data_IF_190164532411
#
_entry.id   IF_190164532411
#
_cell.length_a   1.000
_cell.length_b   1.000
_cell.length_c   1.000
_cell.angle_alpha   90.00
_cell.angle_beta   90.00
_cell.angle_gamma   90.00
#
_symmetry.space_group_name_H-M   'P 1'
#
loop_
_entity.id
_entity.type
_entity.pdbx_description
1 polymer ?
#
# COMPACT_ATOMS: atom_id res chain seq x y z
N UNK A 1 25.57 -16.86 5.19
CA UNK A 1 25.73 -15.23 4.48
C UNK A 1 24.19 -15.23 3.63
N UNK A 2 23.39 -14.40 3.59
CA UNK A 2 22.16 -14.22 3.17
C UNK A 2 22.25 -12.79 2.56
N UNK A 3 21.67 -12.88 1.28
CA UNK A 3 22.03 -11.49 0.34
C UNK A 3 20.21 -10.68 0.85
N UNK A 4 20.27 -9.33 1.52
CA UNK A 4 19.11 -8.89 2.27
C UNK A 4 19.15 -8.08 1.51
N UNK A 5 17.80 -6.94 0.95
CA UNK A 5 17.29 -6.08 0.53
C UNK A 5 16.90 -5.18 1.70
N UNK A 6 17.22 -4.07 2.10
CA UNK A 6 16.78 -3.02 3.15
C UNK A 6 16.19 -1.96 2.74
N UNK A 7 14.90 -1.26 2.69
CA UNK A 7 14.08 -0.22 2.21
C UNK A 7 14.19 0.62 3.66
N UNK A 8 14.39 1.94 2.99
CA UNK A 8 14.15 2.89 4.89
C UNK A 8 13.64 4.08 4.19
N UNK A 9 12.25 4.25 4.90
CA UNK A 9 11.42 5.44 4.32
C UNK A 9 11.89 6.79 4.75
N UNK A 10 11.16 7.91 4.30
CA UNK A 10 11.67 9.16 4.75
C UNK A 10 11.81 9.46 6.08
N UNK A 11 11.08 8.96 6.96
CA UNK A 11 10.87 9.22 8.63
C UNK A 11 12.66 8.50 8.79
N UNK A 12 12.48 7.58 8.53
CA UNK A 12 14.07 6.69 8.92
C UNK A 12 15.29 7.35 8.52
N UNK A 13 15.41 8.14 7.62
CA UNK A 13 16.63 9.09 6.95
C UNK A 13 15.85 10.74 6.82
N UNK A 14 15.23 10.92 7.95
CA UNK A 14 14.84 12.46 7.94
C UNK A 14 16.37 13.37 8.21
N UNK A 15 16.58 13.09 9.19
CA UNK A 15 17.90 13.90 9.74
C UNK A 15 19.44 13.04 9.15
N UNK A 16 20.59 14.12 9.49
CA UNK A 16 21.32 13.50 9.01
C UNK A 16 21.87 12.46 10.39
N UNK A 17 21.05 12.63 11.43
CA UNK A 17 20.97 11.88 13.07
C UNK A 17 20.79 10.48 12.54
N UNK A 18 19.53 10.49 11.98
CA UNK A 18 18.93 9.32 11.70
C UNK A 18 19.89 8.41 10.30
N UNK A 19 20.23 9.00 9.01
CA UNK A 19 21.06 7.93 8.88
C UNK A 19 21.96 7.95 9.34
N UNK A 20 22.96 8.45 10.32
CA UNK A 20 24.09 7.87 10.95
C UNK A 20 23.31 6.16 11.97
N UNK A 21 22.24 6.64 12.55
CA UNK A 21 21.78 5.31 13.16
C UNK A 21 21.81 4.35 12.05
N UNK A 22 21.02 4.66 10.93
CA UNK A 22 20.81 3.38 9.85
C UNK A 22 22.03 2.93 9.65
N UNK A 23 23.08 3.46 8.95
CA UNK A 23 24.61 3.10 9.06
C UNK A 23 24.90 2.54 9.72
N UNK A 24 24.89 2.50 10.88
CA UNK A 24 25.21 1.74 12.29
C UNK A 24 24.50 0.26 12.34
N UNK A 25 23.12 0.43 11.78
CA UNK A 25 22.35 -0.64 11.84
C UNK A 25 22.70 -1.28 10.46
N UNK A 26 22.95 -1.22 9.73
CA UNK A 26 23.65 -1.61 8.16
C UNK A 26 25.23 -2.61 8.80
N UNK A 27 25.91 -1.79 8.98
CA UNK A 27 26.91 -1.91 9.82
C UNK A 27 27.44 -3.24 10.64
N UNK A 28 26.36 -3.46 11.03
CA UNK A 28 25.84 -4.72 12.29
C UNK A 28 25.45 -5.87 11.57
N UNK A 29 24.78 -5.69 10.52
CA UNK A 29 24.70 -6.80 9.49
C UNK A 29 25.21 -7.18 8.79
N UNK A 30 26.39 -6.16 7.94
CA UNK A 30 27.59 -6.46 7.37
C UNK A 30 28.30 -7.27 8.13
N UNK A 31 28.86 -7.25 9.36
CA UNK A 31 29.37 -7.78 10.32
C UNK A 31 29.20 -9.12 10.67
N UNK A 32 27.91 -9.68 10.57
CA UNK A 32 27.31 -11.09 10.62
C UNK A 32 27.54 -11.65 9.22
N UNK A 33 28.30 -11.22 8.37
CA UNK A 33 28.53 -11.73 7.12
C UNK A 33 27.16 -11.97 5.60
N UNK A 34 25.98 -10.79 5.97
CA UNK A 34 25.30 -10.88 4.51
C UNK A 34 25.86 -9.77 3.79
N UNK A 35 25.51 -10.02 2.76
CA UNK A 35 25.08 -8.56 1.48
C UNK A 35 24.18 -7.83 1.42
N UNK A 36 24.39 -6.92 1.13
CA UNK A 36 23.15 -5.77 1.81
C UNK A 36 23.04 -4.94 0.91
N UNK A 37 21.77 -4.95 0.15
CA UNK A 37 21.57 -4.22 -1.02
C UNK A 37 20.58 -2.45 -0.55
N UNK A 38 20.75 -1.92 -0.08
CA UNK A 38 20.34 -0.57 0.79
C UNK A 38 18.91 0.17 -0.30
N UNK A 39 18.23 0.69 -0.28
CA UNK A 39 17.26 1.60 -0.92
C UNK A 39 16.61 2.63 -0.04
N UNK A 40 16.91 3.28 -0.27
CA UNK A 40 16.49 4.87 0.82
C UNK A 40 15.24 5.80 -0.30
N UNK A 41 14.51 6.13 0.62
CA UNK A 41 13.43 7.17 0.21
C UNK A 41 14.53 8.73 0.34
N UNK A 42 13.56 9.92 -0.68
CA UNK A 42 13.91 11.24 0.18
C UNK A 42 13.79 11.66 1.69
N UNK A 43 14.73 12.46 2.33
CA UNK A 43 14.40 12.55 3.70
C UNK A 43 13.01 13.60 3.66
N UNK A 44 12.25 13.26 5.10
CA UNK A 44 11.20 13.87 5.16
C UNK A 44 11.00 14.51 4.57
N UNK A 45 9.70 15.10 3.69
CA UNK A 45 9.10 16.70 3.79
C UNK A 45 9.82 17.11 2.42
N UNK A 46 11.05 16.63 1.95
CA UNK A 46 11.76 16.65 0.91
C UNK A 46 11.09 16.13 -0.36
N UNK A 47 10.52 15.63 -0.91
CA UNK A 47 9.62 14.75 -2.15
C UNK A 47 8.49 16.42 -1.82
N UNK A 48 7.93 16.15 -1.02
CA UNK A 48 6.66 17.66 -0.83
C UNK A 48 7.42 19.11 -1.46
N UNK A 49 8.49 19.43 -0.59
CA UNK A 49 8.90 20.36 -0.87
C UNK A 49 9.47 21.18 -2.54
N UNK A 50 10.27 19.81 -3.03
CA UNK A 50 10.37 19.90 -4.63
C UNK A 50 9.24 19.61 -5.39
N UNK A 51 7.70 19.45 -5.04
CA UNK A 51 6.36 19.55 -6.11
C UNK A 51 6.43 20.67 -5.73
N UNK A 52 6.20 21.21 -4.33
CA UNK A 52 6.01 22.31 -4.25
C UNK A 52 6.61 23.46 -5.42
N UNK A 53 8.26 23.51 -5.13
CA UNK A 53 8.70 24.43 -6.23
C UNK A 53 8.32 24.28 -7.21
N UNK A 54 7.93 23.23 -7.66
CA UNK A 54 7.44 22.52 -9.66
C UNK A 54 6.11 23.59 -9.71
N UNK A 55 5.10 23.51 -8.67
CA UNK A 55 4.18 24.13 -8.54
C UNK A 55 3.98 25.51 -8.72
N UNK A 56 5.17 26.45 -7.36
CA UNK A 56 5.28 27.50 -8.02
C UNK A 56 5.87 28.31 -8.98
N UNK A 57 6.03 27.49 -9.95
CA UNK A 57 6.37 28.15 -11.62
C UNK A 57 5.25 27.35 -12.37
N UNK A 58 4.44 26.51 -12.03
CA UNK A 58 3.64 26.21 -13.22
C UNK A 58 2.48 24.92 -12.51
N UNK A 59 1.42 26.13 -12.67
CA UNK A 59 0.26 25.21 -10.96
C UNK A 59 0.39 23.57 -11.67
N UNK A 60 0.21 23.88 -12.80
CA UNK A 60 -0.02 22.15 -13.71
C UNK A 60 1.76 21.91 -14.48
N UNK A 61 2.41 21.03 -13.24
CA UNK A 61 3.58 20.63 -13.60
C UNK A 61 4.11 20.14 -15.10
N UNK A 62 4.49 20.36 -15.66
CA UNK A 62 4.90 18.69 -17.00
C UNK A 62 5.11 17.65 -15.96
N UNK A 63 4.70 16.52 -16.21
CA UNK A 63 4.95 15.49 -15.80
C UNK A 63 6.12 14.95 -15.87
N UNK A 64 6.96 14.90 -17.20
CA UNK A 64 8.03 14.79 -17.22
C UNK A 64 9.48 15.20 -16.44
N UNK A 65 9.24 16.95 -16.29
CA UNK A 65 9.95 18.01 -15.95
C UNK A 65 9.60 17.42 -14.38
N UNK A 66 8.61 17.11 -13.91
CA UNK A 66 8.37 17.16 -12.21
C UNK A 66 9.51 15.81 -11.97
N UNK A 67 9.37 14.80 -12.49
CA UNK A 67 10.28 13.65 -12.48
C UNK A 67 11.51 13.70 -12.40
N UNK A 68 12.38 14.94 -13.29
CA UNK A 68 13.27 15.42 -13.27
C UNK A 68 14.04 16.09 -11.28
N UNK A 69 12.67 16.96 -11.58
CA UNK A 69 12.50 17.45 -9.91
C UNK A 69 12.83 17.11 -8.93
N UNK A 70 11.67 15.46 -8.88
CA UNK A 70 11.59 15.05 -7.23
C UNK A 70 12.38 13.59 -7.27
N UNK A 71 12.93 13.51 -8.29
CA UNK A 71 13.80 12.32 -7.90
C UNK A 71 15.17 13.13 -8.01
N UNK A 72 15.63 14.01 -7.18
CA UNK A 72 16.93 14.61 -6.80
C UNK A 72 16.48 14.49 -5.47
N UNK A 73 15.54 14.35 -4.53
CA UNK A 73 15.08 14.14 -3.09
C UNK A 73 16.35 12.80 -2.60
N UNK A 74 15.81 11.39 -3.41
CA UNK A 74 16.76 10.19 -3.13
C UNK A 74 18.08 10.37 -3.60
N UNK A 75 18.55 10.98 -4.50
CA UNK A 75 19.83 11.39 -4.93
C UNK A 75 20.64 11.86 -3.67
N UNK A 76 20.47 13.11 -3.12
CA UNK A 76 21.00 13.65 -1.81
C UNK A 76 21.08 12.55 -0.78
N UNK A 77 19.92 11.59 -0.63
CA UNK A 77 20.23 10.83 0.49
C UNK A 77 20.92 9.58 0.46
N UNK A 78 20.93 8.92 -0.77
CA UNK A 78 21.83 7.79 -1.34
C UNK A 78 23.51 8.46 -0.85
N UNK A 79 23.52 9.57 -1.16
CA UNK A 79 25.06 9.94 -1.50
C UNK A 79 25.26 10.23 0.32
N UNK A 80 24.56 10.96 1.20
CA UNK A 80 24.43 10.71 2.76
C UNK A 80 24.93 9.98 3.63
N UNK A 81 23.62 8.54 2.82
CA UNK A 81 24.44 7.20 3.68
C UNK A 81 25.46 6.65 3.00
N UNK A 82 25.78 6.61 2.04
CA UNK A 82 27.19 6.26 1.78
C UNK A 82 28.50 6.80 2.12
N UNK A 83 28.43 8.07 2.20
CA UNK A 83 29.11 8.65 3.80
C UNK A 83 29.32 8.13 4.79
N UNK A 84 27.99 7.78 4.75
CA UNK A 84 27.92 7.14 6.67
C UNK A 84 28.70 6.37 6.86
N UNK A 85 28.02 5.28 5.92
CA UNK A 85 28.73 4.02 6.26
C UNK A 85 30.63 4.00 5.89
N UNK A 86 30.84 4.72 5.18
CA UNK A 86 32.35 4.69 4.89
C UNK A 86 33.06 4.98 6.07
N UNK A 87 32.13 5.98 6.91
CA UNK A 87 32.30 6.50 8.93
C UNK A 87 32.72 5.26 9.42
N UNK A 88 32.03 4.60 9.38
CA UNK A 88 31.59 2.88 10.00
C UNK A 88 32.93 2.25 9.24
N UNK A 89 33.61 2.39 8.43
CA UNK A 89 34.96 1.90 7.69
C UNK A 89 34.20 0.48 6.69
N UNK A 90 32.82 0.89 6.49
CA UNK A 90 32.30 -0.51 5.45
C UNK A 90 32.89 0.37 4.04
N UNK A 91 33.11 -0.42 2.85
CA UNK A 91 33.08 -0.17 1.29
C UNK A 91 30.95 -0.05 1.19
N UNK A 92 31.20 1.38 0.70
CA UNK A 92 29.88 1.73 0.25
C UNK A 92 29.77 2.48 -1.29
N UNK A 93 28.73 1.77 -1.92
CA UNK A 93 28.60 2.47 -3.58
C UNK A 93 27.51 3.24 -3.60
N UNK A 94 26.99 3.94 -3.98
CA UNK A 94 25.64 4.64 -4.15
C UNK A 94 24.81 4.76 -5.54
N UNK A 95 24.03 4.37 -5.83
CA UNK A 95 23.55 4.60 -7.43
C UNK A 95 21.89 5.21 -7.37
N UNK A 96 21.75 5.82 -8.53
CA UNK A 96 20.56 6.86 -8.86
C UNK A 96 20.19 5.44 -9.59
N UNK A 97 18.01 5.38 -9.65
CA UNK A 97 17.50 4.01 -10.76
C UNK A 97 18.24 4.02 -12.21
N UNK A 98 18.69 5.44 -12.93
CA UNK A 98 18.83 5.31 -13.94
C UNK A 98 20.46 4.12 -13.87
N UNK A 99 21.15 4.85 -13.37
CA UNK A 99 22.36 3.63 -13.08
C UNK A 99 22.84 2.51 -12.79
N UNK A 100 21.55 1.73 -12.20
CA UNK A 100 21.30 0.25 -12.28
C UNK A 100 20.20 0.08 -13.13
N UNK A 101 19.94 1.04 -13.86
CA UNK A 101 19.01 0.93 -14.80
C UNK A 101 17.46 0.01 -14.52
N UNK A 102 16.80 0.50 -13.68
CA UNK A 102 15.65 0.24 -13.44
C UNK A 102 14.56 0.81 -14.41
N UNK A 103 14.65 0.13 -15.33
CA UNK A 103 14.01 0.38 -16.51
C UNK A 103 12.37 0.53 -16.60
N UNK A 104 11.96 1.30 -16.39
CA UNK A 104 10.60 1.74 -16.58
C UNK A 104 9.65 1.89 -17.90
N UNK A 105 8.68 1.86 -18.09
CA UNK A 105 7.70 2.62 -19.34
C UNK A 105 7.40 3.99 -18.98
N UNK A 106 7.10 4.64 -19.83
CA UNK A 106 6.90 6.55 -19.77
C UNK A 106 5.88 6.80 -19.41
N UNK A 107 5.36 6.56 -18.36
CA UNK A 107 3.90 7.13 -17.49
C UNK A 107 4.89 7.74 -16.76
N UNK A 108 5.14 9.25 -16.84
CA UNK A 108 5.65 9.59 -15.40
C UNK A 108 4.86 9.80 -14.87
N UNK A 109 5.06 10.51 -13.30
CA UNK A 109 4.90 10.31 -11.75
C UNK A 109 4.07 8.80 -11.43
N UNK A 110 3.88 7.97 -12.21
CA UNK A 110 3.45 6.63 -11.79
C UNK A 110 3.72 5.55 -13.01
N UNK A 111 5.22 5.43 -13.19
CA UNK A 111 5.78 4.64 -14.14
C UNK A 111 5.77 3.27 -13.61
N UNK A 112 6.02 2.28 -13.91
CA UNK A 112 6.09 1.03 -14.17
C UNK A 112 7.46 0.25 -14.59
N UNK A 113 7.75 -0.38 -13.42
CA UNK A 113 9.18 -0.96 -13.68
C UNK A 113 9.03 -2.67 -14.44
N UNK A 114 9.91 -2.32 -16.08
CA UNK A 114 9.91 -3.08 -16.40
C UNK A 114 11.02 -4.33 -16.24
N UNK A 115 12.10 -4.02 -15.68
CA UNK A 115 13.67 -4.54 -15.86
C UNK A 115 14.21 -4.13 -14.71
N UNK A 116 15.14 -4.83 -14.46
CA UNK A 116 15.86 -4.01 -13.53
C UNK A 116 17.35 -5.21 -14.33
N UNK A 117 18.55 -4.16 -14.43
CA UNK A 117 19.83 -4.81 -14.59
C UNK A 117 20.50 -4.69 -13.32
N UNK A 118 21.16 -6.19 -13.17
CA UNK A 118 21.23 -6.21 -12.15
C UNK A 118 23.19 -6.80 -11.79
N UNK A 119 23.85 -6.67 -12.93
CA UNK A 119 25.28 -7.23 -13.33
C UNK A 119 25.86 -6.32 -12.14
N UNK A 120 25.67 -4.75 -12.50
CA UNK A 120 26.55 -3.95 -11.52
C UNK A 120 26.28 -4.35 -10.31
N UNK A 121 25.04 -4.12 -9.82
CA UNK A 121 25.04 -4.39 -8.24
C UNK A 121 25.51 -5.56 -7.95
N UNK A 122 25.03 -6.74 -8.62
CA UNK A 122 25.85 -7.59 -7.96
C UNK A 122 27.53 -8.25 -8.23
N UNK A 123 28.21 -7.14 -9.40
CA UNK A 123 29.35 -7.23 -9.48
C UNK A 123 30.01 -5.94 -7.87
N UNK A 124 29.38 -5.44 -7.05
CA UNK A 124 29.88 -4.48 -6.20
C UNK A 124 29.65 -5.62 -4.73
N UNK A 125 28.53 -6.16 -4.93
CA UNK A 125 28.36 -7.00 -3.52
C UNK A 125 29.47 -7.79 -3.53
N UNK A 126 30.13 -8.59 -4.95
CA UNK A 126 31.00 -9.55 -4.90
C UNK A 126 32.63 -9.10 -4.35
N UNK A 127 32.14 -7.68 -4.37
CA UNK A 127 33.30 -6.81 -4.26
C UNK A 127 33.42 -6.69 -2.81
N UNK A 128 32.68 -6.83 -2.28
CA UNK A 128 32.04 -6.38 -0.59
C UNK A 128 31.89 -5.41 -0.19
N UNK A 129 31.22 -4.68 -1.61
CA UNK A 129 30.21 -3.32 -0.96
C UNK A 129 28.90 -3.30 -0.72
N UNK A 130 28.60 -2.51 0.18
CA UNK A 130 27.12 -2.18 0.45
C UNK A 130 26.59 -1.22 -0.35
N UNK A 131 25.62 -1.46 -1.37
CA UNK A 131 25.28 -0.94 -2.28
C UNK A 131 23.63 -0.23 -2.05
N UNK A 132 24.38 1.65 -2.24
CA UNK A 132 22.94 2.40 -2.02
C UNK A 132 22.23 2.38 -2.92
N UNK A 133 20.82 1.95 -3.19
CA UNK A 133 20.22 2.85 -4.49
C UNK A 133 18.82 3.95 -4.02
N UNK A 134 18.73 4.82 -4.83
CA UNK A 134 17.66 5.52 -4.71
C UNK A 134 16.65 4.74 -5.43
N UNK A 135 15.68 4.96 -4.24
CA UNK A 135 14.11 4.27 -4.33
C UNK A 135 13.09 5.31 -5.42
N UNK A 136 12.71 4.91 -5.81
CA UNK A 136 10.84 6.04 -6.18
C UNK A 136 10.92 6.14 -7.74
N UNK A 137 12.65 5.87 -8.30
CA UNK A 137 12.82 6.69 -9.80
C UNK A 137 13.38 5.05 -10.70
N UNK A 138 13.28 5.32 -12.02
CA UNK A 138 14.03 4.68 -12.71
C UNK A 138 14.10 5.27 -14.15
N UNK A 139 14.35 5.11 -15.11
CA UNK A 139 14.53 5.47 -16.75
C UNK A 139 13.65 4.77 -17.52
N UNK A 140 13.23 5.30 -18.83
CA UNK A 140 12.34 4.93 -19.71
C UNK A 140 13.69 4.25 -20.65
N UNK A 141 13.26 3.56 -21.96
CA UNK A 141 13.67 3.40 -22.97
C UNK A 141 14.71 4.73 -23.61
N UNK A 142 13.81 6.00 -23.57
CA UNK A 142 14.51 7.02 -24.03
C UNK A 142 15.56 7.94 -23.22
N UNK A 143 15.98 7.24 -22.34
CA UNK A 143 16.75 7.77 -21.48
C UNK A 143 15.86 8.57 -20.07
N UNK A 144 15.01 9.26 -20.27
CA UNK A 144 14.11 9.69 -19.78
C UNK A 144 14.08 9.58 -18.06
N UNK A 145 14.19 10.14 -17.05
CA UNK A 145 14.16 10.13 -15.70
C UNK A 145 12.84 9.96 -15.27
N UNK A 146 12.04 8.90 -15.00
CA UNK A 146 11.16 8.51 -14.31
C UNK A 146 10.72 8.08 -12.85
N UNK A 147 9.25 8.68 -12.49
CA UNK A 147 9.13 8.02 -11.27
C UNK A 147 8.23 7.37 -11.07
N UNK A 148 7.95 6.75 -9.62
CA UNK A 148 7.04 5.34 -9.51
C UNK A 148 5.68 5.69 -8.93
N UNK A 149 5.82 7.16 -8.23
CA UNK A 149 4.32 7.25 -7.38
C UNK A 149 4.52 7.21 -6.18
N UNK A 150 3.40 7.37 -5.64
CA UNK A 150 3.60 7.09 -4.02
C UNK A 150 3.82 5.54 -3.70
N UNK A 151 4.71 5.55 -2.48
CA UNK A 151 5.20 3.87 -2.10
C UNK A 151 6.11 3.79 -3.10
N UNK A 152 7.02 4.32 -4.55
CA UNK A 152 7.51 3.73 -5.06
C UNK A 152 8.67 3.51 -4.62
N UNK A 153 9.07 3.90 -3.53
CA UNK A 153 10.47 3.13 -2.65
C UNK A 153 10.24 1.65 -2.32
N UNK A 154 9.32 1.78 -1.90
CA UNK A 154 8.62 0.04 -1.34
C UNK A 154 8.50 -0.83 -2.02
N UNK A 155 8.40 -0.29 -3.40
CA UNK A 155 8.39 -1.40 -5.00
C UNK A 155 9.47 -1.01 -5.69
N UNK A 156 10.83 0.14 -5.20
CA UNK A 156 12.08 -0.29 -5.61
C UNK A 156 12.44 -1.30 -4.83
N UNK A 157 12.50 -1.27 -3.62
CA UNK A 157 13.13 -2.45 -2.78
C UNK A 157 12.90 -3.78 -3.09
N UNK A 158 11.24 -4.08 -3.20
CA UNK A 158 10.80 -5.40 -3.23
C UNK A 158 11.37 -5.81 -5.06
N UNK A 159 10.93 -4.86 -5.96
CA UNK A 159 11.86 -5.34 -7.44
C UNK A 159 13.48 -5.85 -7.42
N UNK A 160 13.94 -4.78 -6.69
CA UNK A 160 15.58 -5.24 -6.54
C UNK A 160 15.66 -6.90 -5.94
N UNK A 161 15.29 -6.72 -4.80
CA UNK A 161 15.10 -7.91 -3.99
C UNK A 161 14.45 -8.95 -5.34
N UNK A 162 13.53 -9.07 -5.77
CA UNK A 162 12.99 -9.99 -7.28
C UNK A 162 13.85 -9.93 -8.08
N UNK A 163 14.73 -9.28 -8.59
CA UNK A 163 15.41 -9.30 -9.52
C UNK A 163 16.86 -10.03 -9.05
N UNK A 164 17.40 -9.50 -7.96
CA UNK A 164 19.02 -9.87 -7.48
C UNK A 164 18.20 -11.83 -6.51
N UNK A 165 17.17 -11.52 -6.84
CA UNK A 165 16.75 -13.30 -5.90
C UNK A 165 17.60 -13.21 -4.20
N UNK A 166 17.05 -12.51 -3.64
CA UNK A 166 17.39 -12.01 -2.18
C UNK A 166 16.63 -12.82 -1.53
N UNK A 167 17.46 -13.32 -0.36
CA UNK A 167 16.73 -14.26 0.88
C UNK A 167 15.48 -13.54 1.57
N UNK A 168 15.26 -11.76 1.57
CA UNK A 168 14.36 -11.44 2.10
C UNK A 168 14.51 -9.75 1.82
N UNK A 169 13.38 -9.44 1.65
CA UNK A 169 13.50 -7.48 1.80
C UNK A 169 12.76 -7.08 2.74
N UNK A 170 13.27 -5.93 3.77
CA UNK A 170 13.34 -5.68 4.60
C UNK A 170 12.57 -4.65 4.40
N UNK A 171 11.58 -3.70 5.20
CA UNK A 171 11.10 -2.51 4.83
C UNK A 171 11.03 -2.08 6.31
N UNK A 172 11.96 -1.05 6.63
CA UNK A 172 11.86 -0.06 7.47
C UNK A 172 11.34 1.07 7.79
N UNK A 173 10.32 1.33 8.81
CA UNK A 173 9.42 2.32 8.48
C UNK A 173 8.79 2.77 10.41
N UNK A 174 8.06 3.37 10.70
CA UNK A 174 7.61 4.23 11.51
C UNK A 174 7.05 3.48 12.77
N UNK A 175 6.23 1.82 12.09
CA UNK A 175 5.54 1.12 12.85
C UNK A 175 6.78 -0.24 12.95
N UNK A 176 6.24 -1.09 14.01
CA UNK A 176 7.27 -2.20 14.26
C UNK A 176 6.60 -3.40 13.78
N UNK A 177 5.50 -3.18 12.86
CA UNK A 177 4.99 -4.73 12.15
C UNK A 177 3.46 -4.37 11.92
N UNK A 178 2.83 -5.22 11.44
CA UNK A 178 1.34 -4.90 11.03
C UNK A 178 0.52 -5.57 11.90
N UNK A 179 -0.21 -5.21 12.63
CA UNK A 179 -1.42 -5.03 13.50
C UNK A 179 -2.55 -6.05 13.25
N UNK A 180 -3.19 -6.49 14.43
CA UNK A 180 -4.72 -7.37 13.72
C UNK A 180 -5.46 -5.91 13.67
N UNK A 181 -5.20 -4.45 14.65
CA UNK A 181 -6.05 -3.42 13.49
C UNK A 181 -5.22 -2.16 14.62
N UNK A 182 -5.53 -1.00 13.82
CA UNK A 182 -4.77 0.13 14.13
C UNK A 182 -4.89 0.90 15.88
N UNK A 183 -3.43 0.39 16.40
CA UNK A 183 -3.40 0.34 17.82
C UNK A 183 -3.92 1.63 18.61
N UNK A 184 -4.12 2.64 17.58
CA UNK A 184 -4.61 4.15 18.28
C UNK A 184 -6.17 4.07 18.55
N UNK A 185 -7.02 3.08 17.66
CA UNK A 185 -8.57 2.45 17.98
C UNK A 185 -8.65 1.84 19.14
N UNK A 186 -7.53 0.62 18.58
CA UNK A 186 -7.72 -0.52 19.65
C UNK A 186 -6.28 -0.68 20.21
N UNK A 187 -5.92 -0.44 21.76
CA UNK A 187 -5.26 -0.68 22.27
C UNK A 187 -4.81 -2.18 23.04
N UNK A 188 -5.19 -3.07 22.79
CA UNK A 188 -5.61 -4.21 22.40
C UNK A 188 -4.65 -4.80 21.45
N UNK A 189 -5.17 -4.05 20.58
CA UNK A 189 -4.28 -4.78 18.93
C UNK A 189 -3.27 -5.23 18.92
N UNK A 190 -3.13 -6.74 18.70
CA UNK A 190 -1.83 -7.35 18.87
C UNK A 190 -1.10 -6.99 17.44
N UNK A 191 0.50 -6.97 17.64
CA UNK A 191 1.54 -7.45 16.41
C UNK A 191 1.03 -9.28 15.89
N UNK A 192 1.02 -8.89 14.26
CA UNK A 192 1.59 -10.17 13.99
C UNK A 192 2.62 -10.30 13.38
N UNK A 193 3.12 -11.84 14.27
CA UNK A 193 4.24 -12.44 13.29
C UNK A 193 4.58 -12.71 11.92
N UNK A 194 3.16 -13.29 11.70
CA UNK A 194 3.34 -13.64 10.13
C UNK A 194 1.55 -13.31 9.96
N UNK A 195 1.91 -12.70 7.98
CA UNK A 195 1.04 -12.76 7.32
C UNK A 195 0.96 -13.26 5.93
N UNK A 196 -0.24 -13.74 5.63
CA UNK A 196 0.04 -13.84 3.91
C UNK A 196 -0.60 -12.74 3.24
N UNK A 197 0.67 -12.57 2.00
CA UNK A 197 0.50 -11.70 1.09
C UNK A 197 -1.37 -11.60 0.36
N UNK A 198 -2.21 -12.49 0.76
CA UNK A 198 -2.90 -11.87 0.21
C UNK A 198 -3.70 -10.94 1.66
N UNK A 199 -3.88 -11.42 2.63
CA UNK A 199 -4.51 -10.49 3.92
C UNK A 199 -3.56 -9.62 3.74
N UNK A 200 -2.28 -9.58 3.68
CA UNK A 200 -1.65 -8.15 3.50
C UNK A 200 -2.16 -6.95 2.54
N UNK A 201 -2.22 -7.84 1.03
CA UNK A 201 -2.23 -6.76 0.04
C UNK A 201 -4.18 -6.23 0.54
N UNK A 202 -5.63 -7.46 1.36
CA UNK A 202 -6.60 -6.75 1.37
C UNK A 202 -6.68 -5.64 2.47
N UNK A 203 -5.52 -5.71 3.69
CA UNK A 203 -5.35 -4.90 4.38
C UNK A 203 -4.76 -3.69 3.80
N UNK A 204 -3.88 -3.48 3.09
CA UNK A 204 -2.99 -2.31 2.30
C UNK A 204 -4.36 -1.76 2.05
N UNK A 205 -5.51 -2.44 0.92
CA UNK A 205 -6.12 -1.95 -0.04
C UNK A 205 -7.25 -1.27 1.20
N UNK A 206 -7.52 -1.72 2.40
CA UNK A 206 -8.32 -1.14 3.44
C UNK A 206 -7.95 0.10 4.11
N UNK A 207 -6.65 0.79 4.18
CA UNK A 207 -6.37 1.46 4.92
C UNK A 207 -4.81 1.48 5.79
N UNK A 208 -4.65 -0.07 5.97
CA UNK A 208 -3.32 0.00 6.65
C UNK A 208 -2.03 0.95 6.00
N UNK A 209 -1.75 1.88 6.25
CA UNK A 209 -0.76 2.47 5.80
C UNK A 209 0.64 1.99 6.19
N UNK A 210 1.07 0.87 6.44
CA UNK A 210 2.11 0.21 6.71
C UNK A 210 2.89 -0.25 5.55
N UNK A 211 2.56 -0.55 4.05
CA UNK A 211 2.73 -1.27 3.10
C UNK A 211 1.89 -0.46 2.01
N UNK A 212 2.76 -0.36 0.85
CA UNK A 212 1.64 0.04 -0.51
C UNK A 212 1.68 -1.53 -1.24
N UNK A 213 0.26 -1.17 -1.67
CA UNK A 213 -0.66 -2.00 -2.12
C UNK A 213 0.62 -2.91 -3.37
N UNK A 214 0.97 -2.12 -4.26
CA UNK A 214 2.00 -2.19 -5.19
C UNK A 214 3.33 -3.15 -4.92
N UNK A 215 3.72 -2.81 -3.84
CA UNK A 215 4.86 -3.30 -2.97
C UNK A 215 4.63 -4.71 -2.57
N UNK A 216 3.49 -4.72 -2.63
CA UNK A 216 2.58 -6.00 -1.68
C UNK A 216 2.58 -7.17 -2.93
N UNK A 217 1.99 -6.47 -3.77
CA UNK A 217 1.64 -7.33 -4.87
C UNK A 217 2.88 -7.87 -5.76
N UNK A 218 3.28 -7.15 -5.66
CA UNK A 218 5.30 -7.39 -6.43
C UNK A 218 5.65 -8.45 -5.38
N UNK A 219 5.72 -8.77 -4.85
CA UNK A 219 6.04 -9.28 -3.45
C UNK A 219 5.96 -10.75 -3.72
N UNK A 220 4.64 -10.62 -3.89
CA UNK A 220 3.75 -11.60 -4.00
C UNK A 220 3.51 -12.48 -5.14
N UNK A 221 3.74 -11.73 -6.33
CA UNK A 221 4.36 -12.05 -7.72
C UNK A 221 5.44 -12.82 -7.85
N UNK A 222 6.72 -12.46 -6.88
CA UNK A 222 7.79 -12.99 -7.32
C UNK A 222 8.14 -13.90 -6.32
N UNK A 223 7.36 -13.87 -5.59
CA UNK A 223 7.54 -14.94 -3.74
C UNK A 223 9.08 -14.21 -3.25
N UNK A 224 8.81 -12.74 -2.97
CA UNK A 224 9.82 -12.50 -2.09
C UNK A 224 9.37 -12.75 -0.47
N UNK A 225 10.20 -13.03 0.38
CA UNK A 225 9.97 -12.76 1.36
C UNK A 225 10.01 -11.23 1.99
N UNK A 226 8.92 -10.68 2.39
CA UNK A 226 8.71 -9.18 2.70
C UNK A 226 8.70 -9.19 4.42
N UNK A 227 9.86 -8.19 5.03
CA UNK A 227 9.28 -7.81 6.74
C UNK A 227 9.43 -7.04 6.86
N UNK A 228 8.15 -6.49 8.06
CA UNK A 228 8.19 -5.02 8.50
C UNK A 228 8.63 -4.68 9.51
N UNK A 229 9.65 -3.83 9.64
CA UNK A 229 10.32 -3.49 10.77
C UNK A 229 10.05 -1.80 11.18
N UNK A 230 10.42 -2.30 12.85
CA UNK A 230 11.12 -0.36 13.16
C UNK A 230 12.29 0.35 12.62
N UNK A 231 11.97 1.43 12.47
CA UNK A 231 13.08 2.02 12.00
C UNK A 231 13.96 2.34 13.58
N UNK A 232 13.24 2.37 14.46
CA UNK A 232 13.28 3.02 15.67
C UNK A 232 13.73 2.07 17.02
N UNK A 233 13.10 0.63 16.41
CA UNK A 233 14.06 -0.21 17.23
C UNK A 233 15.04 -1.33 17.10
N UNK A 234 15.76 -1.69 17.82
CA UNK A 234 17.67 -2.11 17.30
C UNK A 234 16.74 -3.71 17.20
N UNK A 235 16.42 -4.20 18.15
CA UNK A 235 15.81 -5.26 18.06
C UNK A 235 14.50 -5.50 17.93
N UNK A 236 13.76 -6.50 16.85
CA UNK A 236 12.53 -6.39 16.79
C UNK A 236 12.42 -7.29 15.64
N UNK A 237 11.43 -8.39 15.86
CA UNK A 237 11.44 -9.51 14.72
C UNK A 237 10.28 -8.50 13.88
N UNK A 238 9.99 -8.11 14.03
CA UNK A 238 8.80 -6.96 12.87
C UNK A 238 7.48 -8.44 12.64
N UNK A 239 6.90 -8.18 11.19
CA UNK A 239 5.89 -9.27 10.57
C UNK A 239 6.22 -9.42 9.42
N UNK A 240 6.37 -10.97 9.62
CA UNK A 240 6.84 -11.23 8.28
C UNK A 240 5.96 -11.84 7.12
N UNK A 241 5.71 -11.06 6.12
CA UNK A 241 4.42 -11.63 4.79
C UNK A 241 5.06 -12.31 4.15
N UNK A 242 4.64 -13.34 3.59
CA UNK A 242 5.04 -14.76 2.63
C UNK A 242 3.84 -15.38 2.38
N UNK A 243 4.27 -16.59 1.52
CA UNK A 243 3.45 -17.07 1.02
C UNK A 243 2.89 -18.56 2.08
N UNK A 244 1.69 -18.80 1.87
CA UNK A 244 1.02 -19.63 3.16
C UNK A 244 2.02 -20.84 3.07
N UNK A 245 3.18 -20.58 3.44
CA UNK A 245 4.08 -22.15 3.33
C UNK A 245 3.40 -22.77 5.02
N UNK A 246 2.63 -23.38 5.18
CA UNK A 246 3.16 -25.03 6.32
C UNK A 246 2.65 -24.37 7.74
N UNK A 247 2.06 -26.10 8.30
CA UNK A 247 2.14 -26.68 9.87
C UNK A 247 1.62 -26.02 10.79
N UNK A 248 0.61 -24.84 10.83
CA UNK A 248 -0.14 -25.25 12.26
C UNK A 248 -1.58 -25.37 11.49
N UNK A 249 -1.92 -27.00 12.35
CA UNK A 249 -3.00 -27.76 12.06
C UNK A 249 -4.46 -26.86 11.42
N UNK A 250 -4.09 -25.80 12.10
CA UNK A 250 -5.17 -24.31 11.77
C UNK A 250 -5.13 -23.47 12.00
N UNK A 251 -5.37 -22.26 11.44
CA UNK A 251 -5.27 -21.26 10.90
C UNK A 251 -5.76 -19.96 11.57
N UNK A 252 -5.38 -18.84 12.24
CA UNK A 252 -6.93 -18.11 13.01
C UNK A 252 -7.86 -17.53 11.78
N UNK A 253 -9.02 -18.13 12.03
CA UNK A 253 -10.36 -17.73 10.94
C UNK A 253 -10.30 -16.00 10.25
N UNK A 254 -9.84 -15.04 11.25
CA UNK A 254 -9.64 -13.71 11.12
C UNK A 254 -8.47 -13.03 11.40
N UNK A 255 -7.48 -12.46 10.61
CA UNK A 255 -6.65 -11.99 10.76
C UNK A 255 -6.39 -10.87 11.41
N UNK A 256 -7.45 -9.84 11.05
CA UNK A 256 -7.32 -8.68 11.39
C UNK A 256 -8.62 -7.73 11.01
N UNK A 257 -8.97 -6.64 11.62
CA UNK A 257 -10.00 -5.71 11.54
C UNK A 257 -9.56 -4.33 10.59
N UNK A 258 -9.83 -4.36 9.53
CA UNK A 258 -9.10 -3.20 8.60
C UNK A 258 -10.30 -2.05 8.25
N UNK A 259 -9.82 -0.72 8.08
CA UNK A 259 -10.97 0.50 7.92
C UNK A 259 -10.25 1.58 6.75
N UNK A 260 -11.17 1.96 6.31
CA UNK A 260 -11.02 3.36 5.16
C UNK A 260 -12.12 4.23 5.66
N UNK A 261 -11.69 5.11 6.19
CA UNK A 261 -12.46 6.73 6.08
C UNK A 261 -12.64 7.71 5.36
N UNK A 262 -11.86 7.24 4.36
CA UNK A 262 -11.88 8.09 3.28
C UNK A 262 -12.79 7.51 1.88
N UNK A 263 -13.65 6.65 2.20
CA UNK A 263 -15.07 6.36 1.43
C UNK A 263 -16.10 7.55 1.36
N UNK A 264 -16.51 7.74 0.04
CA UNK A 264 -18.26 8.32 0.09
C UNK A 264 -18.77 7.28 -1.28
N UNK A 265 -20.34 7.38 -0.86
CA UNK A 265 -21.22 6.33 -1.92
C UNK A 265 -21.73 7.63 -2.77
N UNK A 266 -21.89 6.68 -3.76
CA UNK A 266 -22.56 7.13 -4.89
C UNK A 266 -23.68 6.12 -5.43
N UNK A 267 -24.94 6.81 -5.69
CA UNK A 267 -26.29 5.77 -5.88
C UNK A 267 -26.49 6.02 -7.02
N UNK A 268 -27.32 5.46 -8.22
CA UNK A 268 -27.93 5.82 -9.59
C UNK A 268 -29.10 4.87 -9.37
N UNK A 269 -30.09 6.03 -8.98
CA UNK A 269 -31.66 5.25 -8.43
C UNK A 269 -32.25 5.27 -10.16
N UNK A 270 -33.00 4.11 -9.89
CA UNK A 270 -34.28 3.60 -10.89
C UNK A 270 -34.15 3.91 -12.14
N UNK A 271 -32.43 2.80 -12.29
CA UNK A 271 -32.19 2.67 -14.11
C UNK A 271 -32.38 1.58 -14.46
N UNK A 272 -33.00 1.82 -15.92
CA UNK A 272 -33.47 0.39 -16.75
C UNK A 272 -33.02 -0.53 -16.74
N UNK A 273 -33.14 -1.87 -16.00
CA UNK A 273 -32.40 -3.31 -16.28
C UNK A 273 -32.23 -3.82 -17.25
N UNK A 274 -30.63 -3.78 -18.30
CA UNK A 274 -31.34 -3.90 -19.65
C UNK A 274 -29.03 -4.06 -19.28
N UNK A 275 -28.97 -4.76 -20.16
CA UNK A 275 -27.21 -5.16 -20.55
C UNK A 275 -26.87 -4.30 -21.28
N UNK A 276 -25.87 -3.74 -20.59
CA UNK A 276 -24.85 -2.94 -20.65
C UNK A 276 -24.74 -1.20 -20.15
N UNK A 277 -25.88 -1.51 -18.58
CA UNK A 277 -26.01 -0.49 -18.15
C UNK A 277 -24.96 0.00 -17.02
N UNK A 278 -24.43 -1.09 -16.81
CA UNK A 278 -23.24 -0.80 -15.91
C UNK A 278 -21.96 -0.34 -16.23
N UNK A 279 -21.96 -0.53 -17.68
CA UNK A 279 -21.09 0.19 -18.70
C UNK A 279 -21.21 1.46 -19.21
N UNK A 280 -22.47 1.66 -19.07
CA UNK A 280 -23.26 3.33 -19.60
C UNK A 280 -22.88 4.13 -18.19
N UNK A 281 -22.95 3.55 -16.77
CA UNK A 281 -22.81 4.19 -15.50
C UNK A 281 -21.28 3.85 -15.14
N UNK A 282 -20.47 2.85 -15.33
CA UNK A 282 -18.65 3.36 -15.11
C UNK A 282 -18.07 3.47 -15.91
N UNK A 283 -17.96 3.30 -17.38
CA UNK A 283 -17.52 3.53 -18.56
C UNK A 283 -16.86 5.39 -18.10
N UNK A 284 -18.09 6.00 -17.88
CA UNK A 284 -17.58 7.58 -17.80
C UNK A 284 -16.35 8.19 -16.70
N UNK A 285 -16.87 7.35 -15.61
CA UNK A 285 -16.09 7.47 -14.31
C UNK A 285 -14.57 7.24 -14.65
N UNK A 286 -14.61 5.75 -15.22
CA UNK A 286 -13.45 5.21 -15.92
C UNK A 286 -12.88 6.20 -16.72
N UNK A 287 -13.51 6.65 -17.86
CA UNK A 287 -12.64 7.61 -18.58
C UNK A 287 -12.02 9.36 -18.00
N UNK A 288 -12.82 9.48 -16.74
CA UNK A 288 -12.81 10.70 -15.93
C UNK A 288 -11.32 10.30 -15.08
N UNK A 289 -10.99 9.07 -15.04
CA UNK A 289 -9.39 8.28 -14.27
C UNK A 289 -10.02 8.12 -12.90
N UNK A 290 -11.13 7.64 -12.24
CA UNK A 290 -11.68 7.44 -11.12
C UNK A 290 -11.67 6.42 -10.90
N UNK A 291 -11.18 6.01 -9.72
CA UNK A 291 -11.34 4.50 -9.25
C UNK A 291 -12.49 4.32 -8.55
N UNK A 292 -13.30 3.05 -8.87
CA UNK A 292 -14.73 2.51 -8.00
C UNK A 292 -13.80 0.90 -6.81
N UNK A 293 -14.37 1.22 -6.05
CA UNK A 293 -14.06 0.17 -4.94
C UNK A 293 -15.33 -0.71 -4.66
N UNK A 294 -16.14 -0.73 -3.81
CA UNK A 294 -17.28 -1.43 -3.97
C UNK A 294 -18.51 -1.02 -4.81
N UNK A 295 -18.99 -1.90 -5.77
CA UNK A 295 -19.87 -2.13 -6.72
C UNK A 295 -21.20 -2.87 -5.96
N UNK A 296 -22.52 -2.66 -5.85
CA UNK A 296 -23.29 -3.30 -5.64
C UNK A 296 -24.86 -2.86 -6.86
N UNK A 297 -25.55 -3.83 -7.55
CA UNK A 297 -26.18 -3.71 -8.62
C UNK A 297 -27.14 -4.71 -8.13
N UNK A 298 -28.56 -3.94 -7.49
CA UNK A 298 -30.02 -4.49 -7.35
C UNK A 298 -31.16 -4.52 -8.46
N UNK A 299 -31.30 -5.42 -8.88
CA UNK A 299 -32.72 -6.10 -9.59
C UNK A 299 -33.77 -5.46 -9.08
N UNK A 300 -34.27 -4.40 -9.19
CA UNK A 300 -36.14 -4.19 -9.10
C UNK A 300 -37.35 -5.26 -9.34
N UNK A 301 -38.19 -5.03 -8.67
CA UNK A 301 -39.12 -5.88 -9.33
C UNK A 301 -40.15 -5.39 -10.58
N UNK A 302 -39.89 -3.74 -10.70
CA UNK A 302 -40.07 -2.89 -11.37
C UNK A 302 -39.75 -3.16 -13.01
N UNK A 303 -38.52 -3.59 -13.51
CA UNK A 303 -37.40 -3.84 -14.42
C UNK A 303 -36.90 -2.35 -14.49
N UNK A 304 -36.32 -1.84 -13.05
CA UNK A 304 -35.23 -0.87 -13.02
C UNK A 304 -34.45 -1.59 -11.74
N UNK A 305 -33.00 -0.80 -11.82
CA UNK A 305 -32.13 -0.98 -10.81
C UNK A 305 -31.66 0.16 -10.32
N UNK A 306 -31.38 -0.06 -9.27
CA UNK A 306 -30.03 0.60 -8.45
C UNK A 306 -29.21 0.36 -8.52
N UNK A 307 -27.65 1.33 -8.85
CA UNK A 307 -26.76 0.76 -9.22
C UNK A 307 -25.49 1.55 -8.06
N UNK A 308 -25.48 1.09 -6.88
CA UNK A 308 -24.34 1.80 -5.78
C UNK A 308 -22.85 1.48 -5.95
N UNK A 309 -22.11 2.45 -5.76
CA UNK A 309 -20.39 2.24 -5.63
C UNK A 309 -19.68 3.33 -4.61
N UNK A 310 -18.42 2.81 -4.69
CA UNK A 310 -17.89 3.42 -3.23
C UNK A 310 -16.62 4.05 -4.49
N UNK A 311 -16.27 5.21 -4.10
CA UNK A 311 -15.04 6.13 -4.65
C UNK A 311 -14.32 7.11 -3.34
N UNK A 312 -13.14 7.16 -3.74
CA UNK A 312 -12.05 8.37 -2.39
C UNK A 312 -13.12 9.34 -2.33
N UNK A 313 -13.20 9.70 -0.71
CA UNK A 313 -13.88 10.83 -0.19
C UNK A 313 -13.73 12.53 -1.36
N UNK A 314 -12.30 12.22 -1.38
CA UNK A 314 -11.83 13.58 -2.10
C UNK A 314 -12.04 13.52 -3.90
N UNK A 315 -12.71 12.39 -4.15
CA UNK A 315 -12.78 12.35 -6.20
C UNK A 315 -14.64 12.42 -5.73
N UNK A 316 -15.17 12.27 -5.29
CA UNK A 316 -16.93 12.03 -4.69
C UNK A 316 -17.68 14.02 -5.42
N UNK A 317 -17.26 14.84 -5.51
CA UNK A 317 -17.33 15.82 -6.06
C UNK A 317 -17.54 15.67 -7.76
N UNK A 318 -16.24 15.01 -8.03
CA UNK A 318 -16.07 14.98 -9.63
C UNK A 318 -16.93 13.81 -10.06
N UNK A 319 -16.76 12.78 -9.26
CA UNK A 319 -17.50 11.67 -9.82
C UNK A 319 -19.10 11.82 -9.72
N UNK A 320 -19.95 12.95 -8.99
CA UNK A 320 -21.05 13.03 -8.53
C UNK A 320 -21.78 13.80 -10.14
N UNK A 321 -20.83 14.86 -10.37
CA UNK A 321 -20.48 15.65 -11.67
C UNK A 321 -21.05 14.82 -12.89
N UNK A 322 -19.64 13.96 -12.90
CA UNK A 322 -19.92 12.55 -14.36
C UNK A 322 -21.07 12.14 -14.44
N UNK A 323 -21.76 11.56 -13.05
CA UNK A 323 -22.79 10.96 -13.17
C UNK A 323 -24.36 11.89 -13.57
N UNK A 324 -23.88 12.91 -13.41
CA UNK A 324 -25.04 14.22 -13.47
C UNK A 324 -24.99 14.68 -15.21
N UNK A 325 -24.24 14.23 -15.36
CA UNK A 325 -24.13 14.85 -16.73
C UNK A 325 -24.74 13.37 -17.68
N UNK A 326 -24.67 11.81 -17.47
CA UNK A 326 -24.91 10.88 -18.29
C UNK A 326 -26.58 10.38 -17.59
N UNK A 327 -27.13 11.23 -16.41
CA UNK A 327 -27.69 10.60 -15.88
C UNK A 327 -29.24 10.30 -16.58
N UNK A 328 -29.45 11.38 -17.47
CA UNK A 328 -30.57 11.82 -18.73
C UNK A 328 -30.28 10.26 -19.92
N UNK A 329 -29.15 10.32 -19.92
CA UNK A 329 -28.73 9.11 -21.24
C UNK A 329 -29.18 7.83 -20.70
N UNK A 330 -28.79 7.39 -19.73
CA UNK A 330 -28.45 6.01 -19.05
C UNK A 330 -30.24 6.07 -18.38
N UNK A 331 -31.20 7.16 -18.76
CA UNK A 331 -32.71 6.94 -18.14
C UNK A 331 -32.93 6.43 -16.26
N UNK A 332 -31.98 6.90 -15.62
CA UNK A 332 -31.71 7.44 -14.15
C UNK A 332 -32.98 7.98 -13.92
N UNK A 333 -33.44 8.16 -12.52
CA UNK A 333 -34.37 9.20 -11.94
C UNK A 333 -33.83 10.04 -10.96
N UNK A 334 -32.51 9.42 -10.54
CA UNK A 334 -32.00 10.52 -9.23
C UNK A 334 -30.34 9.69 -9.21
N UNK A 335 -29.07 10.77 -8.58
CA UNK A 335 -28.21 10.44 -8.51
C UNK A 335 -28.15 10.78 -6.95
N UNK A 336 -27.98 10.18 -6.18
CA UNK A 336 -27.89 10.91 -4.31
C UNK A 336 -26.41 9.71 -3.96
N UNK A 337 -25.77 10.84 -3.09
CA UNK A 337 -24.88 10.51 -2.74
C UNK A 337 -24.29 10.68 -0.62
N UNK A 338 -23.47 10.23 -0.86
CA UNK A 338 -23.29 10.59 1.13
C UNK A 338 -21.81 10.29 1.00
N UNK A 339 -21.68 10.95 1.72
CA UNK A 339 -19.91 11.62 2.28
C UNK A 339 -19.68 11.10 3.44
N UNK A 340 -20.42 11.15 4.37
CA UNK A 340 -20.50 10.32 6.00
C UNK A 340 -20.53 9.04 6.43
N UNK A 341 -19.57 8.56 5.14
CA UNK A 341 -19.64 6.68 5.31
C UNK A 341 -17.99 6.64 5.87
N UNK A 342 -17.95 5.00 6.11
CA UNK A 342 -16.67 4.52 6.57
C UNK A 342 -17.19 3.15 5.83
N UNK A 343 -15.80 2.35 5.65
CA UNK A 343 -15.60 0.77 5.56
C UNK A 343 -14.91 0.44 6.86
N UNK A 344 -15.52 -0.76 6.87
CA UNK A 344 -14.85 -1.46 7.66
C UNK A 344 -14.97 -3.06 7.32
N UNK A 345 -13.29 -3.68 7.66
CA UNK A 345 -13.44 -4.97 7.09
C UNK A 345 -13.00 -6.05 8.32
N UNK A 346 -13.60 -7.43 8.22
CA UNK A 346 -12.54 -8.35 8.65
C UNK A 346 -12.14 -8.80 7.53
N UNK A 347 -10.68 -9.56 8.04
CA UNK A 347 -9.90 -10.04 7.09
C UNK A 347 -9.29 -11.25 7.95
N UNK A 348 -9.13 -12.08 6.55
CA UNK A 348 -8.54 -13.86 7.07
C UNK A 348 -8.63 -14.73 6.19
N UNK A 349 -8.09 -15.66 5.61
CA UNK A 349 -7.67 -16.87 5.13
C UNK A 349 -8.75 -17.48 5.38
N UNK A 350 -8.57 -18.26 6.73
CA UNK A 350 -9.32 -19.48 7.86
C UNK A 350 -11.10 -19.24 7.73
N UNK A 351 -11.42 -17.41 6.87
CA UNK A 351 -12.84 -17.42 6.27
C UNK A 351 -13.23 -18.40 5.48
N UNK A 352 -12.20 -19.16 4.64
CA UNK A 352 -12.72 -20.24 3.52
C UNK A 352 -13.49 -21.32 4.12
N UNK A 353 -13.11 -21.60 4.96
CA UNK A 353 -14.39 -22.66 5.64
C UNK A 353 -14.56 -23.17 6.74
N UNK A 354 -14.76 -21.38 7.38
CA UNK A 354 -15.23 -21.13 8.19
C UNK A 354 -16.60 -20.50 7.88
N UNK A 355 -17.84 -21.52 8.32
CA UNK A 355 -19.29 -20.50 7.73
C UNK A 355 -19.59 -20.11 9.31
N UNK A 356 -20.53 -18.54 9.29
CA UNK A 356 -20.87 -17.94 10.68
C UNK A 356 -20.49 -16.46 10.71
N UNK A 357 -18.71 -16.48 9.67
CA UNK A 357 -17.85 -15.57 10.30
C UNK A 357 -19.10 -13.91 10.13
N UNK A 358 -19.83 -14.47 8.81
CA UNK A 358 -20.50 -13.09 8.31
C UNK A 358 -21.80 -12.67 9.64
N UNK A 359 -22.03 -13.71 9.93
CA UNK A 359 -23.38 -13.59 10.94
C UNK A 359 -22.66 -13.22 12.08
N UNK A 360 -21.96 -13.46 12.55
CA UNK A 360 -21.18 -12.93 14.01
C UNK A 360 -20.84 -11.61 13.32
N UNK A 361 -20.07 -11.16 12.70
CA UNK A 361 -19.85 -9.78 12.49
C UNK A 361 -20.92 -9.14 12.66
N UNK A 362 -22.07 -9.60 11.48
CA UNK A 362 -23.44 -8.81 11.46
C UNK A 362 -24.25 -8.57 13.01
N UNK A 363 -24.24 -9.40 13.76
CA UNK A 363 -25.07 -10.06 15.15
C UNK A 363 -24.32 -8.94 16.03
N UNK A 364 -23.03 -8.79 15.89
CA UNK A 364 -22.07 -7.74 16.80
C UNK A 364 -22.39 -6.40 16.40
N UNK A 365 -22.48 -5.80 15.15
CA UNK A 365 -22.57 -5.03 14.81
C UNK A 365 -24.47 -4.34 14.93
N UNK A 366 -25.05 -5.18 15.51
CA UNK A 366 -26.18 -4.98 15.72
C UNK A 366 -27.04 -4.50 16.58
N UNK A 367 -26.33 -5.69 17.81
CA UNK A 367 -25.90 -5.89 19.04
C UNK A 367 -25.65 -3.66 19.85
N UNK A 368 -25.18 -3.43 18.88
CA UNK A 368 -24.15 -2.07 19.39
C UNK A 368 -24.98 -0.83 18.55
N UNK A 369 -26.24 -1.44 17.93
CA UNK A 369 -27.39 -0.52 17.27
C UNK A 369 -26.87 0.39 15.93
N UNK A 370 -25.37 -0.49 15.28
CA UNK A 370 -24.86 0.00 14.00
C UNK A 370 -26.10 -0.72 12.92
N UNK A 371 -25.76 0.42 11.94
CA UNK A 371 -26.77 0.17 10.99
C UNK A 371 -25.70 -0.09 9.55
N UNK A 372 -26.04 -1.12 8.90
CA UNK A 372 -25.00 -2.10 8.09
C UNK A 372 -25.80 -0.98 6.39
N UNK A 373 -24.83 -0.24 5.23
CA UNK A 373 -25.53 0.40 4.33
C UNK A 373 -24.91 -0.37 3.12
N UNK A 374 -24.17 -1.39 3.08
CA UNK A 374 -23.77 -2.10 2.25
C UNK A 374 -22.60 -2.91 2.54
N UNK A 375 -22.61 -4.31 1.85
CA UNK A 375 -22.57 -5.12 1.96
C UNK A 375 -21.12 -6.17 0.55
N UNK A 376 -20.06 -6.10 1.22
CA UNK A 376 -19.60 -7.10 0.03
C UNK A 376 -18.40 -8.14 0.18
N UNK A 377 -18.36 -9.29 -0.32
CA UNK A 377 -17.72 -10.69 0.38
C UNK A 377 -16.58 -11.04 -0.73
N UNK A 378 -15.66 -11.20 0.06
CA UNK A 378 -14.89 -12.61 -1.16
C UNK A 378 -14.69 -13.66 -0.33
N UNK A 379 -13.61 -14.45 -0.45
CA UNK A 379 -13.25 -16.00 0.28
C UNK A 379 -12.40 -15.33 1.57
N UNK A 380 -11.51 -13.96 1.60
CA UNK A 380 -10.52 -13.98 2.62
C UNK A 380 -11.28 -12.08 3.18
N UNK A 381 -12.71 -11.93 2.84
CA UNK A 381 -13.19 -10.45 3.23
C UNK A 381 -14.28 -10.19 3.28
N UNK A 382 -14.89 -9.43 4.11
CA UNK A 382 -15.97 -9.42 4.53
C UNK A 382 -16.33 -8.18 4.54
N UNK A 383 -16.98 -7.04 3.86
CA UNK A 383 -16.75 -5.47 4.33
C UNK A 383 -18.04 -5.15 4.13
N UNK A 384 -18.44 -4.23 5.34
CA UNK A 384 -18.97 -3.21 5.16
C UNK A 384 -19.14 -1.86 5.57
N UNK A 385 -20.16 -1.34 5.03
CA UNK A 385 -20.08 0.18 4.86
C UNK A 385 -21.09 0.49 5.77
N UNK A 386 -20.55 1.82 6.76
CA UNK A 386 -21.20 2.24 8.03
C UNK A 386 -21.28 3.69 8.18
N UNK A 387 -22.19 4.42 8.85
CA UNK A 387 -22.06 5.99 9.17
C UNK A 387 -20.55 6.20 9.86
N UNK A 388 -19.93 7.15 9.69
CA UNK A 388 -18.50 7.28 9.77
C UNK A 388 -18.13 7.69 11.10
N UNK A 389 -19.55 8.21 11.97
CA UNK A 389 -19.50 8.01 13.52
C UNK A 389 -19.22 6.84 14.32
N UNK A 390 -19.78 5.94 13.75
CA UNK A 390 -19.54 4.15 14.28
C UNK A 390 -18.54 3.84 14.07
N UNK A 391 -17.41 4.10 13.33
CA UNK A 391 -15.90 3.54 12.81
C UNK A 391 -15.18 3.28 13.79
N UNK A 392 -14.77 3.93 15.20
CA UNK A 392 -13.93 3.61 16.24
C UNK A 392 -14.68 2.35 17.42
N UNK A 393 -16.16 2.53 17.14
CA UNK A 393 -17.18 1.39 17.56
C UNK A 393 -16.94 0.47 17.35
N UNK A 394 -17.53 0.51 15.93
CA UNK A 394 -17.58 -0.77 15.14
C UNK A 394 -15.65 -1.71 15.45
N UNK A 395 -14.91 -0.97 14.77
CA UNK A 395 -13.56 -1.79 15.30
C UNK A 395 -13.56 -2.33 16.63
N UNK A 396 -13.49 -1.73 17.49
CA UNK A 396 -13.36 -2.30 18.50
C UNK A 396 -14.43 -3.53 19.19
N UNK A 397 -16.09 -3.35 18.49
CA UNK A 397 -16.48 -4.29 19.22
C UNK A 397 -16.54 -5.67 18.24
N UNK A 398 -15.76 -5.39 16.78
CA UNK A 398 -15.19 -6.64 15.94
C UNK A 398 -14.25 -7.21 16.78
N UNK A 399 -13.34 -6.27 16.84
CA UNK A 399 -11.93 -7.15 17.51
C UNK A 399 -12.07 -7.81 18.76
N UNK A 400 -12.66 -7.35 19.32
CA UNK A 400 -13.17 -8.27 20.79
C UNK A 400 -14.02 -9.34 20.15
N UNK A 401 -14.97 -9.15 19.29
CA UNK A 401 -16.05 -10.37 19.07
C UNK A 401 -15.03 -11.37 18.70
N UNK A 402 -14.41 -11.03 17.44
CA UNK A 402 -13.37 -12.21 16.83
C UNK A 402 -12.04 -12.60 17.81
N UNK A 403 -11.69 -12.14 18.60
CA UNK A 403 -10.88 -12.43 20.21
C UNK A 403 -9.35 -12.16 19.43
N UNK A 404 -9.43 -11.01 18.66
CA UNK A 404 -7.91 -10.39 18.33
C UNK A 404 -7.19 -9.85 19.17
N UNK A 405 -7.36 -10.06 20.59
CA UNK A 405 -5.99 -9.47 21.49
C UNK A 405 -5.50 -10.61 22.08
N UNK A 406 -5.99 -12.07 21.85
CA UNK A 406 -5.24 -12.93 22.12
C UNK A 406 -4.59 -14.06 21.21
N UNK A 407 -3.28 -14.45 21.79
CA UNK A 407 -2.56 -15.23 21.15
C UNK A 407 -3.03 -16.22 20.60
N UNK A 408 -3.75 -17.05 19.43
CA UNK A 408 -4.22 -18.56 19.49
C UNK A 408 -3.04 -19.38 19.27
#
# INVERSE_FOLDING_TARGET
>A
MALIVQKYGGTSVGTTERIKNVAKRIARFQKEGHQLVIVVSAMTGETNRLIGLAKDIQASPDPRELDVVVSTGEQVTIGLLSMALMEQGLKARSYTGPQVRILTDNTHTKARILKIDEDRIRQDLDEGHVVVVAGFQGVDEAGNITTLGRGGSDTTGVALAAALHADECQIYTDVDGVYTTDPRIVPEARKLDRITFEEMLEMASLGSKVLQIRSVEFAGKYKVKLRVLSSFQEDGEGTLITVEEDSSMEQPIISGIAFNRDEAKLTVLGVPDRPGIAYQILGPIADANLDVDMIIQNVGHDGTTDFSFTVNRSEFDKARGVLEEVKAHIGAREVVGDKGICKVSAVGVGMRSHPGVASKMFRTLAEEGINIQMISTSEIKISVVLDEKYLELAVRVLHKAFELDHAN
#
